data_IF_465104224718
#
_entry.id   IF_465104224718
#
_cell.length_a   1.000
_cell.length_b   1.000
_cell.length_c   1.000
_cell.angle_alpha   90.00
_cell.angle_beta   90.00
_cell.angle_gamma   90.00
#
_symmetry.space_group_name_H-M   'P 1'
#
loop_
_entity.id
_entity.type
_entity.pdbx_description
1 polymer ?
#
# COMPACT_ATOMS: atom_id res chain seq x y z
N UNK A 1 -38.22 -60.83 7.04
CA UNK A 1 -37.60 -59.69 7.33
C UNK A 1 -38.15 -58.59 6.11
N UNK A 2 -39.24 -58.01 6.68
CA UNK A 2 -39.96 -57.10 5.59
C UNK A 2 -39.35 -56.15 4.90
N UNK A 3 -39.92 -55.82 3.63
CA UNK A 3 -39.83 -55.04 2.50
C UNK A 3 -39.23 -53.60 3.16
N UNK A 4 -39.59 -53.47 4.24
CA UNK A 4 -39.69 -51.80 4.56
C UNK A 4 -38.24 -52.01 5.35
N UNK A 5 -37.93 -52.58 5.88
CA UNK A 5 -36.47 -52.26 6.14
C UNK A 5 -35.59 -52.39 5.80
N UNK A 6 -35.64 -53.20 4.59
CA UNK A 6 -34.67 -52.69 3.42
C UNK A 6 -34.75 -51.53 2.67
N UNK A 7 -35.98 -51.24 2.47
CA UNK A 7 -35.73 -49.89 1.69
C UNK A 7 -35.40 -48.67 2.86
N UNK A 8 -35.86 -49.11 3.98
CA UNK A 8 -34.98 -47.88 4.44
C UNK A 8 -33.20 -47.83 4.98
N UNK A 9 -32.73 -49.27 5.16
CA UNK A 9 -31.59 -49.44 5.12
C UNK A 9 -30.48 -49.01 4.02
N UNK A 10 -31.22 -49.05 1.88
CA UNK A 10 -31.18 -48.34 1.25
C UNK A 10 -31.23 -46.83 1.46
N UNK A 11 -31.93 -46.51 1.88
CA UNK A 11 -31.64 -44.95 2.16
C UNK A 11 -31.04 -44.37 2.94
N UNK A 12 -30.51 -45.07 3.93
CA UNK A 12 -29.81 -45.03 5.12
C UNK A 12 -28.10 -44.66 4.25
N UNK A 13 -28.23 -45.64 3.58
CA UNK A 13 -26.31 -46.00 2.72
C UNK A 13 -26.65 -44.91 1.99
N UNK A 14 -27.76 -44.58 0.97
CA UNK A 14 -27.37 -43.51 -0.11
C UNK A 14 -27.35 -42.01 0.39
N UNK A 15 -27.95 -41.25 1.94
CA UNK A 15 -27.30 -40.42 2.85
C UNK A 15 -26.26 -40.69 3.19
N UNK A 16 -25.63 -41.30 3.11
CA UNK A 16 -23.94 -42.29 3.70
C UNK A 16 -23.36 -41.74 2.93
N UNK A 17 -23.47 -42.44 1.87
CA UNK A 17 -22.45 -42.15 0.26
C UNK A 17 -22.52 -40.60 -0.32
N UNK A 18 -23.87 -39.62 -0.30
CA UNK A 18 -23.89 -38.36 -0.57
C UNK A 18 -22.87 -37.64 0.76
N UNK A 19 -23.41 -37.78 2.20
CA UNK A 19 -22.51 -36.95 3.43
C UNK A 19 -21.06 -37.06 2.97
N UNK A 20 -20.30 -38.59 2.51
CA UNK A 20 -19.28 -38.61 2.04
C UNK A 20 -18.67 -38.13 0.94
N UNK A 21 -19.83 -38.00 -0.01
CA UNK A 21 -19.42 -37.02 -1.38
C UNK A 21 -19.18 -35.77 -0.85
N UNK A 22 -20.01 -34.87 -0.13
CA UNK A 22 -20.26 -33.50 0.35
C UNK A 22 -19.06 -33.04 1.26
N UNK A 23 -18.11 -34.18 1.84
CA UNK A 23 -16.93 -34.22 2.32
C UNK A 23 -15.70 -34.16 1.52
N UNK A 24 -16.06 -34.56 0.43
CA UNK A 24 -14.43 -35.19 -0.67
C UNK A 24 -14.50 -34.16 -1.59
N UNK A 25 -15.49 -33.39 -1.56
CA UNK A 25 -15.69 -31.95 -2.64
C UNK A 25 -15.15 -31.05 -1.43
N UNK A 26 -14.05 -30.34 -1.64
CA UNK A 26 -13.37 -29.00 -1.44
C UNK A 26 -12.53 -29.14 0.14
N UNK A 27 -12.14 -30.42 0.88
CA UNK A 27 -10.80 -30.09 1.13
C UNK A 27 -9.90 -29.63 0.21
N UNK A 28 -8.91 -28.11 0.17
CA UNK A 28 -7.92 -28.32 -0.29
C UNK A 28 -7.00 -28.96 0.17
N UNK A 29 -6.74 -30.42 -0.32
CA UNK A 29 -5.50 -31.50 -0.27
C UNK A 29 -4.49 -30.61 -0.87
N UNK A 30 -3.56 -30.01 -0.06
CA UNK A 30 -1.99 -29.36 -0.40
C UNK A 30 -1.55 -30.64 -1.30
N UNK A 31 -0.89 -30.44 -2.11
CA UNK A 31 -0.40 -31.71 -3.08
C UNK A 31 0.90 -32.16 -1.91
N UNK A 32 0.52 -33.62 -1.43
CA UNK A 32 1.31 -34.21 -0.02
C UNK A 32 2.97 -33.90 -0.96
N UNK A 33 3.48 -33.49 -0.28
CA UNK A 33 5.33 -33.28 -0.15
C UNK A 33 5.73 -34.53 -0.08
N UNK A 34 6.37 -35.78 -0.18
CA UNK A 34 6.74 -37.09 0.28
C UNK A 34 7.60 -36.57 1.71
N UNK A 35 7.89 -35.71 1.34
CA UNK A 35 8.74 -35.42 2.70
C UNK A 35 8.08 -33.85 2.95
N UNK A 36 8.43 -33.79 4.43
CA UNK A 36 7.77 -32.33 5.42
C UNK A 36 9.02 -31.01 4.49
N UNK A 37 8.30 -30.52 3.80
CA UNK A 37 8.91 -29.32 3.25
C UNK A 37 9.42 -27.96 4.23
N UNK A 38 8.69 -28.17 5.63
CA UNK A 38 8.74 -26.91 6.11
C UNK A 38 10.75 -27.51 7.10
N UNK A 39 11.24 -26.31 7.78
CA UNK A 39 12.59 -26.37 8.17
C UNK A 39 11.90 -26.15 9.63
N UNK A 40 12.45 -27.28 10.49
CA UNK A 40 12.41 -27.66 11.77
C UNK A 40 13.50 -26.33 12.55
N UNK A 41 12.68 -25.56 13.68
CA UNK A 41 13.60 -24.63 14.30
C UNK A 41 14.52 -25.47 15.55
N UNK A 42 14.44 -26.30 15.82
CA UNK A 42 14.81 -27.43 16.58
C UNK A 42 14.90 -28.64 16.12
N UNK A 43 15.96 -29.69 16.87
CA UNK A 43 15.91 -31.09 16.68
C UNK A 43 17.07 -31.14 15.00
N UNK A 44 17.11 -32.60 15.17
CA UNK A 44 18.34 -32.70 13.86
C UNK A 44 17.88 -32.17 12.29
N UNK A 45 18.67 -31.80 11.88
CA UNK A 45 18.78 -30.86 10.12
C UNK A 45 18.19 -29.66 11.17
N UNK A 46 17.80 -29.32 11.78
CA UNK A 46 16.84 -27.92 12.49
C UNK A 46 17.94 -26.53 12.13
N UNK A 47 17.46 -25.23 11.62
CA UNK A 47 17.58 -24.36 11.35
C UNK A 47 18.55 -23.77 12.86
N UNK A 48 18.14 -23.90 13.89
CA UNK A 48 19.01 -23.94 15.27
C UNK A 48 19.71 -25.22 15.76
N UNK A 49 19.21 -25.98 14.97
CA UNK A 49 20.21 -27.95 15.72
C UNK A 49 21.61 -27.95 15.57
N UNK A 50 22.38 -27.29 14.86
CA UNK A 50 23.74 -27.65 14.41
C UNK A 50 24.76 -27.49 15.53
N UNK A 51 24.53 -26.65 16.28
CA UNK A 51 25.42 -26.46 17.59
C UNK A 51 24.74 -25.26 18.64
N UNK A 52 25.04 -25.75 19.78
CA UNK A 52 24.39 -24.71 20.96
C UNK A 52 24.70 -23.36 20.77
N UNK A 53 23.26 -23.45 20.75
CA UNK A 53 22.94 -21.11 20.28
C UNK A 53 22.79 -20.94 21.75
N UNK A 54 22.88 -19.69 21.90
CA UNK A 54 22.37 -18.68 22.96
C UNK A 54 20.96 -18.67 23.27
N UNK A 55 20.10 -18.02 24.03
CA UNK A 55 18.80 -18.02 24.14
C UNK A 55 18.55 -16.68 23.44
N UNK A 56 19.16 -15.66 22.93
CA UNK A 56 18.41 -14.61 22.21
C UNK A 56 19.01 -15.17 20.39
N UNK A 57 18.01 -15.14 19.74
CA UNK A 57 17.90 -15.05 18.61
C UNK A 57 17.78 -13.29 17.97
N UNK A 58 18.47 -12.96 17.52
CA UNK A 58 18.52 -11.60 16.86
C UNK A 58 17.73 -11.94 15.25
N UNK A 59 16.84 -11.11 15.28
CA UNK A 59 16.62 -11.03 13.30
C UNK A 59 17.21 -10.02 13.08
N UNK A 60 17.74 -10.36 11.42
CA UNK A 60 18.18 -8.87 10.61
C UNK A 60 17.06 -8.87 9.93
N UNK A 61 15.67 -9.17 9.63
CA UNK A 61 14.24 -8.72 8.83
C UNK A 61 14.05 -7.56 9.04
N UNK A 62 14.56 -6.64 7.77
CA UNK A 62 13.58 -5.77 8.03
C UNK A 62 12.05 -5.49 7.61
N UNK A 63 11.24 -5.11 8.50
CA UNK A 63 9.99 -5.03 8.14
C UNK A 63 9.27 -3.76 7.32
N UNK A 64 8.53 -3.72 6.46
CA UNK A 64 8.07 -3.10 5.45
C UNK A 64 7.21 -1.75 6.36
N UNK A 65 7.54 -0.81 5.66
CA UNK A 65 6.85 0.51 6.67
C UNK A 65 6.25 0.81 4.91
N UNK A 66 5.12 1.47 5.58
CA UNK A 66 4.36 2.51 4.66
C UNK A 66 3.04 2.82 4.86
N UNK A 67 2.26 3.51 3.82
CA UNK A 67 0.77 4.25 4.37
C UNK A 67 0.00 3.25 4.81
N UNK A 68 0.14 1.89 4.80
CA UNK A 68 -0.75 0.53 4.65
C UNK A 68 -0.75 0.90 6.49
N UNK A 69 0.29 1.37 7.47
CA UNK A 69 -0.30 1.43 8.83
C UNK A 69 -1.15 2.88 8.92
N UNK A 70 -2.08 3.75 8.07
CA UNK A 70 -2.48 4.86 8.38
C UNK A 70 -3.87 4.82 7.79
N UNK A 71 -3.91 3.48 6.61
CA UNK A 71 -5.02 4.15 5.99
C UNK A 71 -5.97 2.48 7.15
N UNK A 72 -7.55 3.27 7.14
CA UNK A 72 -8.47 2.66 7.77
C UNK A 72 -8.74 1.39 6.93
N UNK A 73 -9.24 -0.15 7.96
CA UNK A 73 -9.95 -0.99 7.18
C UNK A 73 -11.27 -1.13 7.13
N UNK A 74 -11.93 -0.45 6.05
CA UNK A 74 -13.39 -0.63 6.39
C UNK A 74 -14.18 -2.29 5.18
N UNK A 75 -14.57 -2.84 6.16
CA UNK A 75 -15.26 -3.65 5.66
C UNK A 75 -16.18 -3.80 4.43
N UNK A 76 -16.34 -4.43 3.53
CA UNK A 76 -17.88 -4.23 3.06
C UNK A 76 -18.32 -5.48 2.33
N UNK A 77 -19.88 -5.78 2.30
CA UNK A 77 -20.56 -7.00 1.54
C UNK A 77 -20.74 -6.80 0.11
N UNK A 78 -20.50 -6.09 -0.56
CA UNK A 78 -20.65 -5.71 -1.82
C UNK A 78 -19.31 -6.14 -2.68
N UNK A 79 -19.27 -7.19 -3.49
CA UNK A 79 -18.91 -7.76 -4.26
C UNK A 79 -18.09 -6.97 -5.56
N UNK A 80 -18.82 -5.47 -6.09
CA UNK A 80 -18.31 -4.73 -6.89
C UNK A 80 -18.67 -3.15 -6.13
N UNK A 81 -18.05 -2.70 -5.34
CA UNK A 81 -18.11 -1.49 -4.79
C UNK A 81 -18.06 -0.37 -6.01
N UNK A 82 -18.74 0.51 -6.41
CA UNK A 82 -19.32 1.34 -7.46
C UNK A 82 -19.70 2.77 -6.29
N UNK A 83 -18.18 3.82 -6.52
CA UNK A 83 -18.48 5.19 -6.10
C UNK A 83 -18.77 6.31 -7.00
N UNK A 84 -19.94 6.82 -6.69
CA UNK A 84 -20.84 7.12 -7.70
C UNK A 84 -20.30 9.17 -7.15
N UNK A 85 -19.53 10.06 -7.80
CA UNK A 85 -18.80 11.39 -7.93
C UNK A 85 -19.42 12.07 -8.88
N UNK A 86 -20.19 13.68 -8.46
CA UNK A 86 -20.58 14.42 -9.24
C UNK A 86 -19.88 15.40 -9.65
N UNK A 87 -19.51 15.14 -10.97
CA UNK A 87 -18.34 15.88 -11.43
C UNK A 87 -18.67 17.45 -11.59
N UNK A 88 -20.22 17.98 -11.92
CA UNK A 88 -20.59 19.20 -12.03
C UNK A 88 -22.13 19.55 -12.80
N UNK A 89 -22.10 20.53 -12.99
CA UNK A 89 -23.72 20.81 -13.65
C UNK A 89 -22.70 21.77 -14.67
N UNK A 90 -23.47 21.31 -16.17
CA UNK A 90 -22.69 22.02 -17.89
C UNK A 90 -23.15 22.98 -17.53
N UNK A 91 -22.61 24.09 -18.42
CA UNK A 91 -22.64 24.89 -19.16
C UNK A 91 -24.14 25.47 -19.74
N UNK A 92 -25.21 26.56 -19.49
CA UNK A 92 -26.21 26.45 -20.18
C UNK A 92 -26.46 26.48 -21.33
N UNK A 93 -27.02 25.57 -21.72
CA UNK A 93 -27.04 25.40 -23.21
C UNK A 93 -28.37 25.64 -23.26
N UNK A 94 -28.40 26.28 -24.76
CA UNK A 94 -29.66 26.92 -25.20
C UNK A 94 -29.23 28.30 -25.47
N UNK A 95 -29.84 29.08 -26.44
CA UNK A 95 -30.70 30.23 -26.25
C UNK A 95 -31.11 30.79 -25.35
N UNK A 96 -31.36 32.21 -25.21
CA UNK A 96 -32.30 32.94 -23.96
C UNK A 96 -33.87 32.75 -24.58
N UNK A 97 -34.91 32.73 -24.28
CA UNK A 97 -35.90 33.13 -24.80
C UNK A 97 -36.18 33.86 -25.44
N UNK A 98 -36.26 34.07 -26.60
CA UNK A 98 -37.17 35.15 -27.08
C UNK A 98 -38.92 35.59 -27.07
N UNK A 99 -39.61 34.70 -27.04
CA UNK A 99 -40.68 34.94 -26.56
C UNK A 99 -41.07 34.36 -25.33
N UNK A 100 -41.75 34.28 -24.55
CA UNK A 100 -43.03 34.01 -23.07
C UNK A 100 -42.68 32.72 -22.96
N UNK A 101 -43.00 31.57 -24.07
CA UNK A 101 -43.42 30.52 -24.37
C UNK A 101 -42.25 30.23 -25.19
N UNK A 102 -41.14 30.32 -25.28
CA UNK A 102 -40.28 29.64 -25.67
C UNK A 102 -39.20 28.64 -24.63
N UNK A 103 -38.17 28.05 -25.48
CA UNK A 103 -37.69 27.04 -24.52
C UNK A 103 -36.43 27.46 -23.77
N UNK A 104 -36.59 28.49 -22.98
CA UNK A 104 -34.98 28.20 -21.71
C UNK A 104 -33.86 27.26 -21.78
N UNK A 105 -32.52 28.56 -21.41
CA UNK A 105 -31.78 27.17 -21.91
C UNK A 105 -31.74 26.50 -20.50
N UNK A 106 -30.83 25.70 -20.48
CA UNK A 106 -30.90 24.41 -19.45
C UNK A 106 -29.70 23.83 -19.09
N UNK A 107 -29.70 23.47 -17.96
CA UNK A 107 -28.18 23.15 -17.51
C UNK A 107 -28.32 21.66 -17.27
N UNK A 108 -27.60 20.56 -17.66
CA UNK A 108 -27.25 19.30 -17.10
C UNK A 108 -26.37 18.47 -16.33
N UNK A 109 -26.54 17.52 -14.98
CA UNK A 109 -26.00 17.22 -14.01
C UNK A 109 -24.98 16.29 -15.17
N UNK A 110 -23.75 16.70 -14.67
CA UNK A 110 -22.85 15.41 -15.07
C UNK A 110 -22.22 14.47 -13.69
N UNK A 111 -22.28 13.45 -13.74
CA UNK A 111 -21.64 12.12 -12.70
C UNK A 111 -20.97 11.33 -13.71
N UNK A 112 -20.17 10.33 -12.70
CA UNK A 112 -18.82 9.26 -12.86
C UNK A 112 -18.68 8.30 -12.08
N UNK A 113 -19.24 7.18 -12.52
CA UNK A 113 -18.54 6.27 -11.44
C UNK A 113 -17.31 5.46 -11.91
N UNK A 114 -17.02 5.37 -9.88
CA UNK A 114 -15.53 4.83 -10.28
C UNK A 114 -15.82 3.61 -9.55
N UNK A 115 -14.59 2.73 -9.95
CA UNK A 115 -14.51 1.07 -8.93
C UNK A 115 -13.41 1.06 -8.54
N UNK A 116 -13.79 0.06 -6.96
CA UNK A 116 -11.85 -0.26 -6.02
C UNK A 116 -12.91 -1.67 -6.18
N UNK A 117 -12.23 -2.37 -7.21
CA UNK A 117 -12.06 -3.85 -7.38
C UNK A 117 -11.49 -4.61 -6.23
N UNK A 118 -11.87 -5.68 -5.92
CA UNK A 118 -11.06 -6.24 -3.96
C UNK A 118 -10.24 -7.34 -5.14
N UNK A 119 -8.57 -7.31 -4.60
CA UNK A 119 -7.68 -8.28 -4.76
C UNK A 119 -7.96 -9.89 -3.84
N UNK A 120 -7.54 -10.28 -4.11
CA UNK A 120 -7.29 -11.93 -3.55
C UNK A 120 -6.17 -12.91 -3.86
N UNK A 121 -5.72 -12.39 -2.71
CA UNK A 121 -4.40 -13.09 -2.31
C UNK A 121 -4.83 -14.66 -1.25
N UNK A 122 -3.63 -15.30 -1.71
CA UNK A 122 -3.90 -16.54 -0.61
C UNK A 122 -2.41 -17.50 -0.33
N UNK A 123 -1.63 -17.33 0.43
CA UNK A 123 -0.93 -17.74 1.07
C UNK A 123 -0.86 -18.90 1.65
N UNK A 124 -0.43 -20.26 1.56
CA UNK A 124 -0.26 -21.52 2.13
C UNK A 124 0.79 -21.86 3.24
N UNK A 125 0.52 -22.40 4.21
CA UNK A 125 2.05 -22.49 5.23
C UNK A 125 2.43 -24.01 4.34
N UNK A 126 3.61 -24.44 5.04
CA UNK A 126 4.08 -25.23 4.22
C UNK A 126 3.79 -26.72 5.13
N UNK A 127 4.20 -27.82 4.65
CA UNK A 127 3.59 -29.25 5.01
C UNK A 127 4.15 -29.53 6.32
N UNK A 128 3.38 -29.81 7.30
CA UNK A 128 4.17 -30.24 8.99
C UNK A 128 4.23 -31.37 8.87
N UNK A 129 5.35 -32.22 9.29
CA UNK A 129 5.08 -33.66 9.51
C UNK A 129 5.07 -33.73 11.56
N UNK A 130 3.48 -33.72 11.60
CA UNK A 130 3.77 -34.10 13.24
C UNK A 130 4.04 -34.65 13.76
N UNK A 131 4.64 -35.52 13.34
CA UNK A 131 6.02 -36.48 14.18
C UNK A 131 7.25 -35.94 14.70
N UNK A 132 7.75 -34.69 14.14
CA UNK A 132 9.25 -34.16 14.33
C UNK A 132 8.54 -32.95 14.80
N UNK A 133 7.78 -32.24 15.05
CA UNK A 133 7.11 -31.14 15.71
C UNK A 133 7.90 -30.99 17.18
N UNK A 134 7.77 -31.64 17.75
CA UNK A 134 8.09 -31.70 19.55
C UNK A 134 9.83 -32.59 19.70
N UNK A 135 10.17 -32.93 18.66
CA UNK A 135 11.57 -34.03 18.64
C UNK A 135 12.85 -32.74 19.09
N UNK A 136 13.23 -33.37 19.79
CA UNK A 136 14.70 -32.35 20.75
C UNK A 136 15.78 -32.83 20.14
N UNK A 137 16.81 -32.38 19.62
CA UNK A 137 18.11 -33.24 19.06
C UNK A 137 18.74 -33.70 20.56
N UNK A 138 18.85 -33.04 21.49
CA UNK A 138 19.84 -33.53 22.92
C UNK A 138 19.36 -32.78 24.10
N UNK A 139 19.69 -32.75 25.35
CA UNK A 139 19.32 -31.97 26.49
C UNK A 139 19.65 -30.50 26.79
N UNK A 140 20.36 -30.73 26.12
CA UNK A 140 21.29 -29.07 25.29
C UNK A 140 20.77 -28.13 24.80
N UNK A 141 18.98 -28.94 23.84
CA UNK A 141 18.77 -28.02 22.86
C UNK A 141 17.68 -26.93 23.32
N UNK A 142 17.14 -25.81 23.93
CA UNK A 142 16.98 -24.86 24.47
C UNK A 142 15.48 -24.41 23.81
N UNK A 143 14.41 -25.30 24.07
CA UNK A 143 12.96 -24.45 23.77
C UNK A 143 12.76 -23.05 23.99
N UNK A 144 13.11 -22.17 24.54
CA UNK A 144 13.30 -20.97 25.31
C UNK A 144 14.16 -19.96 24.52
N UNK A 145 14.29 -19.66 23.63
CA UNK A 145 14.66 -18.86 22.43
C UNK A 145 13.85 -17.68 22.59
N UNK A 146 14.21 -16.59 23.07
CA UNK A 146 13.62 -15.12 23.10
C UNK A 146 14.00 -14.32 21.53
N UNK A 147 13.06 -14.07 20.95
CA UNK A 147 13.06 -13.14 20.07
C UNK A 147 13.61 -11.70 19.92
N UNK A 148 15.06 -11.36 19.90
CA UNK A 148 15.08 -9.37 19.37
C UNK A 148 14.60 -8.84 18.75
N UNK A 149 14.07 -8.06 18.54
CA UNK A 149 13.30 -7.59 17.33
C UNK A 149 11.93 -8.03 17.11
N UNK A 150 11.43 -7.42 15.58
CA UNK A 150 10.03 -7.57 15.06
C UNK A 150 9.70 -7.58 13.84
N UNK A 151 9.50 -8.99 13.81
CA UNK A 151 8.99 -9.49 12.40
C UNK A 151 8.24 -9.16 11.70
N UNK A 152 6.61 -8.63 12.18
CA UNK A 152 5.58 -8.07 11.38
C UNK A 152 5.98 -6.50 11.76
N UNK A 153 5.95 -5.92 10.84
CA UNK A 153 5.87 -4.05 10.35
C UNK A 153 4.60 -3.23 10.46
N UNK A 154 3.39 -4.02 9.81
CA UNK A 154 2.31 -2.89 9.38
C UNK A 154 1.09 -3.60 10.14
N UNK A 155 0.83 -3.00 11.03
CA UNK A 155 -0.18 -4.01 11.92
C UNK A 155 -1.69 -3.65 11.01
N UNK A 156 -1.72 -3.03 9.98
CA UNK A 156 -2.96 -3.07 9.19
C UNK A 156 -3.09 -4.46 8.49
N UNK A 157 -2.11 -5.43 7.92
CA UNK A 157 -1.80 -6.10 6.81
C UNK A 157 -2.07 -7.84 7.96
N UNK A 158 -1.77 -7.78 9.18
CA UNK A 158 -0.96 -8.81 9.99
C UNK A 158 -2.45 -9.34 10.41
N UNK A 159 -2.23 -10.45 10.49
CA UNK A 159 -3.99 -11.67 11.14
C UNK A 159 -3.50 -11.16 12.72
N UNK A 160 -4.84 -10.79 13.37
CA UNK A 160 -5.02 -10.84 14.44
C UNK A 160 -4.47 -12.01 15.12
N UNK A 161 -3.94 -11.42 16.79
CA UNK A 161 -3.39 -12.63 17.92
C UNK A 161 -2.34 -13.16 17.75
N UNK A 162 -1.44 -13.16 16.62
CA UNK A 162 -0.28 -13.41 16.78
C UNK A 162 0.78 -12.99 17.54
N UNK A 163 1.52 -13.68 18.42
CA UNK A 163 2.25 -13.32 19.46
C UNK A 163 3.61 -13.80 19.06
N UNK A 164 4.34 -13.03 18.47
CA UNK A 164 6.07 -13.28 17.70
C UNK A 164 6.70 -13.96 18.80
N UNK A 165 6.54 -13.65 19.77
CA UNK A 165 7.75 -14.65 20.77
C UNK A 165 7.42 -16.04 21.03
N UNK A 166 5.85 -16.21 20.50
CA UNK A 166 5.89 -18.01 20.61
C UNK A 166 5.56 -18.61 19.24
N UNK A 167 6.17 -17.79 18.77
CA UNK A 167 7.31 -18.15 17.50
C UNK A 167 8.13 -19.30 17.09
N UNK A 168 8.94 -18.54 18.02
CA UNK A 168 10.15 -19.87 18.50
C UNK A 168 9.77 -21.18 19.08
N UNK A 169 8.77 -21.18 19.37
CA UNK A 169 8.43 -22.69 20.07
C UNK A 169 7.73 -23.29 20.01
N UNK A 170 7.02 -23.30 18.77
CA UNK A 170 5.37 -23.43 18.26
C UNK A 170 5.52 -23.78 16.66
N UNK A 171 6.03 -25.05 16.05
CA UNK A 171 6.26 -24.94 14.56
C UNK A 171 4.93 -24.21 13.60
N UNK A 172 4.32 -24.91 14.34
CA UNK A 172 2.63 -24.56 13.55
C UNK A 172 2.57 -22.83 13.61
N UNK A 173 2.77 -21.59 14.65
CA UNK A 173 2.84 -20.49 14.46
C UNK A 173 4.01 -20.34 13.84
N UNK A 174 5.40 -20.51 13.43
CA UNK A 174 6.14 -20.34 12.76
C UNK A 174 6.14 -20.39 11.03
N UNK A 175 5.30 -21.48 11.16
CA UNK A 175 5.32 -21.49 9.71
C UNK A 175 3.61 -20.40 9.43
N UNK A 176 2.43 -19.95 10.41
CA UNK A 176 1.49 -18.71 10.42
C UNK A 176 2.48 -17.22 10.36
N UNK A 177 3.18 -17.17 11.10
CA UNK A 177 3.85 -15.97 10.96
C UNK A 177 4.95 -15.71 9.80
N UNK A 178 5.62 -17.18 9.47
CA UNK A 178 6.06 -16.82 7.58
C UNK A 178 5.07 -16.69 6.38
N UNK A 179 3.89 -16.90 6.26
CA UNK A 179 2.23 -16.61 5.72
C UNK A 179 2.63 -15.29 6.03
N UNK A 180 2.37 -14.83 7.03
CA UNK A 180 2.02 -13.54 7.43
C UNK A 180 2.88 -12.52 7.05
N UNK A 181 4.31 -12.89 6.94
CA UNK A 181 5.12 -11.58 6.72
C UNK A 181 5.21 -11.81 5.23
N UNK A 182 4.80 -12.84 4.41
CA UNK A 182 4.77 -13.20 3.27
C UNK A 182 3.43 -12.41 2.26
N UNK A 183 3.00 -12.78 3.36
CA UNK A 183 1.54 -11.84 2.30
C UNK A 183 2.11 -10.24 3.01
N UNK A 184 2.43 -10.08 4.09
CA UNK A 184 2.46 -8.14 4.56
C UNK A 184 3.52 -7.63 3.56
N UNK A 185 4.60 -8.59 2.83
CA UNK A 185 5.26 -8.14 1.98
C UNK A 185 4.83 -7.74 0.67
N UNK A 186 3.60 -8.54 -0.17
CA UNK A 186 2.97 -8.70 -1.61
C UNK A 186 1.88 -7.66 -0.84
N UNK A 187 1.34 -7.34 0.09
CA UNK A 187 0.19 -6.21 0.48
C UNK A 187 0.62 -4.69 -0.19
N UNK A 188 2.09 -4.60 0.56
CA UNK A 188 2.57 -3.39 0.72
C UNK A 188 3.34 -2.78 -1.03
N UNK A 189 3.29 -3.84 -1.45
CA UNK A 189 3.61 -3.52 -3.27
C UNK A 189 2.52 -3.76 -3.82
N UNK A 190 1.52 -4.24 -3.63
CA UNK A 190 -0.10 -4.27 -4.23
C UNK A 190 -0.51 -3.00 -4.16
N UNK A 191 -0.64 -2.77 -2.73
CA UNK A 191 -0.87 -1.02 -2.20
C UNK A 191 -0.99 0.21 -3.57
N UNK A 192 0.42 -0.15 -4.01
CA UNK A 192 0.91 1.29 -4.83
C UNK A 192 0.82 0.49 -6.53
N UNK A 193 1.12 -0.87 -6.45
CA UNK A 193 1.46 -1.16 -7.97
C UNK A 193 0.66 -2.53 -8.33
N UNK A 194 -0.39 -2.52 -7.83
CA UNK A 194 -1.39 -3.38 -8.07
C UNK A 194 -2.13 -3.74 -9.58
N UNK A 195 -2.19 -4.50 -10.42
CA UNK A 195 -2.33 -4.03 -11.35
C UNK A 195 -3.70 -5.39 -11.75
N UNK A 196 -5.05 -5.19 -12.19
CA UNK A 196 -5.98 -6.56 -12.36
C UNK A 196 -6.00 -6.80 -13.33
N UNK A 197 -4.75 -6.51 -14.59
CA UNK A 197 -4.57 -7.21 -15.71
C UNK A 197 -3.84 -8.62 -15.79
N UNK A 198 -3.09 -8.42 -14.41
CA UNK A 198 -2.03 -9.50 -14.13
C UNK A 198 -2.95 -10.73 -13.33
N UNK A 199 -4.78 -10.54 -13.77
CA UNK A 199 -5.23 -11.88 -12.72
C UNK A 199 -5.53 -12.70 -13.48
N UNK A 200 -5.04 -14.13 -12.39
CA UNK A 200 -5.11 -15.11 -13.13
C UNK A 200 -7.03 -15.66 -14.14
N UNK A 201 -6.74 -16.55 -14.86
CA UNK A 201 -7.89 -16.58 -15.12
C UNK A 201 -8.80 -17.57 -14.07
N UNK A 202 -8.62 -18.25 -13.62
CA UNK A 202 -9.31 -18.82 -12.81
C UNK A 202 -9.81 -18.42 -11.74
N UNK A 203 -8.96 -17.17 -11.47
CA UNK A 203 -9.60 -16.51 -9.93
C UNK A 203 -8.89 -17.12 -8.70
N UNK A 204 -8.16 -17.72 -8.70
CA UNK A 204 -7.24 -17.72 -7.58
C UNK A 204 -6.42 -16.84 -7.02
N UNK A 205 -5.63 -16.07 -7.62
CA UNK A 205 -5.49 -14.88 -7.89
C UNK A 205 -5.88 -14.06 -8.46
N UNK A 206 -5.91 -12.54 -7.86
CA UNK A 206 -6.12 -11.22 -8.22
C UNK A 206 -6.04 -10.28 -7.63
N UNK A 207 -4.91 -9.13 -7.97
CA UNK A 207 -4.70 -8.26 -7.71
C UNK A 207 -5.49 -7.21 -7.54
N UNK A 208 -5.67 -6.32 -6.38
CA UNK A 208 -6.61 -5.08 -6.09
C UNK A 208 -5.91 -3.39 -7.52
N UNK A 209 -6.65 -2.74 -7.68
CA UNK A 209 -5.63 -1.60 -8.54
C UNK A 209 -5.22 -0.87 -7.62
N UNK A 210 -3.33 -1.00 -7.42
CA UNK A 210 -2.80 0.05 -6.95
C UNK A 210 -3.26 1.01 -7.01
N UNK A 211 -2.53 1.96 -5.78
CA UNK A 211 -2.70 3.72 -5.78
C UNK A 211 -2.36 4.34 -7.11
N UNK A 212 -1.34 4.03 -7.46
CA UNK A 212 -0.69 4.55 -8.97
C UNK A 212 -1.46 4.57 -9.67
N UNK A 213 -2.17 3.70 -9.66
CA UNK A 213 -3.81 3.48 -11.11
C UNK A 213 -4.23 4.62 -10.79
N UNK A 214 -4.64 5.23 -9.55
CA UNK A 214 -5.41 6.65 -9.62
C UNK A 214 -5.33 7.74 -9.57
N UNK A 215 -3.65 7.57 -9.62
CA UNK A 215 -3.06 9.19 -10.06
C UNK A 215 -2.76 8.99 -11.62
N UNK A 216 -3.64 9.48 -12.87
CA UNK A 216 -4.08 9.58 -13.74
C UNK A 216 -4.74 10.61 -13.84
N UNK A 217 -4.20 11.03 -15.11
CA UNK A 217 -4.91 12.47 -16.24
C UNK A 217 -5.81 11.34 -17.17
N UNK A 218 -6.90 11.61 -17.23
CA UNK A 218 -8.11 10.79 -17.95
C UNK A 218 -8.59 9.84 -18.02
N UNK A 219 -9.25 9.90 -15.91
CA UNK A 219 -10.08 8.81 -15.35
C UNK A 219 -11.19 8.60 -16.42
N UNK A 220 -11.88 7.42 -16.37
CA UNK A 220 -12.21 6.98 -17.09
C UNK A 220 -13.90 6.46 -16.61
N UNK A 221 -15.04 6.85 -16.66
CA UNK A 221 -16.41 6.16 -16.26
C UNK A 221 -16.25 4.57 -16.32
N UNK A 222 -16.57 3.75 -14.84
CA UNK A 222 -16.40 2.53 -14.77
C UNK A 222 -17.79 1.87 -16.00
N UNK A 223 -18.52 2.30 -16.13
CA UNK A 223 -20.10 1.80 -16.87
C UNK A 223 -19.93 2.34 -18.01
N UNK A 224 -19.48 3.93 -18.46
CA UNK A 224 -19.47 3.91 -20.40
C UNK A 224 -18.68 4.38 -20.67
N UNK A 225 -17.53 4.28 -19.78
CA UNK A 225 -16.47 4.30 -20.50
C UNK A 225 -15.91 6.14 -21.00
N UNK A 226 -17.11 6.61 -20.94
CA UNK A 226 -16.46 8.14 -20.97
C UNK A 226 -15.19 8.95 -20.12
N UNK A 227 -14.41 9.80 -20.48
CA UNK A 227 -13.57 10.55 -19.87
C UNK A 227 -14.01 11.38 -18.83
N UNK A 228 -14.13 11.51 -17.33
CA UNK A 228 -14.31 12.61 -16.42
C UNK A 228 -13.18 13.38 -16.03
N UNK A 229 -12.94 14.53 -16.40
CA UNK A 229 -11.69 14.71 -16.46
C UNK A 229 -11.76 15.83 -15.09
N UNK A 230 -12.95 16.01 -14.30
CA UNK A 230 -13.17 16.71 -13.31
C UNK A 230 -12.37 16.13 -12.11
N UNK A 231 -12.18 14.33 -12.05
CA UNK A 231 -11.66 13.63 -11.16
C UNK A 231 -10.53 13.11 -11.63
N UNK A 232 -9.74 13.84 -12.53
CA UNK A 232 -8.04 13.60 -13.08
C UNK A 232 -7.38 14.40 -11.89
N UNK A 233 -6.29 13.86 -11.31
CA UNK A 233 -5.03 13.37 -10.30
C UNK A 233 -4.40 15.43 -10.60
N UNK A 234 -4.10 16.09 -10.14
CA UNK A 234 -3.02 16.93 -10.37
C UNK A 234 -1.97 16.42 -10.42
N UNK A 235 -1.56 16.32 -11.39
CA UNK A 235 0.32 15.40 -11.95
C UNK A 235 1.16 16.69 -12.31
N UNK A 236 1.92 17.16 -10.87
CA UNK A 236 3.06 17.70 -11.12
C UNK A 236 4.38 17.04 -11.61
N UNK A 237 4.72 16.74 -13.24
CA UNK A 237 6.30 16.34 -13.67
C UNK A 237 7.16 16.78 -12.80
N UNK A 238 8.67 16.30 -12.55
CA UNK A 238 9.35 16.97 -11.98
C UNK A 238 10.64 16.64 -13.69
N UNK A 239 10.12 16.09 -14.41
CA UNK A 239 10.77 15.44 -15.68
C UNK A 239 11.96 14.96 -15.57
N UNK A 240 12.44 14.59 -14.73
CA UNK A 240 13.58 13.24 -14.28
C UNK A 240 15.05 14.60 -13.61
N UNK A 241 14.22 15.63 -13.13
CA UNK A 241 15.50 16.62 -12.47
C UNK A 241 16.07 16.09 -11.30
N UNK A 242 16.86 16.82 -11.37
CA UNK A 242 18.00 16.85 -9.96
C UNK A 242 16.48 17.19 -8.93
N UNK A 243 16.40 16.76 -7.64
CA UNK A 243 15.54 17.50 -6.06
C UNK A 243 15.88 18.63 -6.06
N UNK A 244 17.48 18.32 -5.49
CA UNK A 244 18.25 20.01 -5.03
C UNK A 244 19.08 20.32 -6.59
N UNK A 245 18.81 20.26 -7.72
CA UNK A 245 19.19 21.09 -8.83
C UNK A 245 19.03 22.67 -9.15
N UNK A 246 19.44 23.33 -10.30
CA UNK A 246 19.41 24.70 -10.41
C UNK A 246 17.96 25.24 -11.51
N UNK A 247 17.35 23.80 -12.15
CA UNK A 247 16.47 23.77 -12.91
C UNK A 247 14.53 24.51 -12.26
N UNK A 248 14.42 23.22 -11.72
CA UNK A 248 13.19 23.17 -11.17
C UNK A 248 12.87 23.38 -9.62
N UNK A 249 12.46 24.36 -9.12
CA UNK A 249 12.31 24.76 -7.60
C UNK A 249 11.17 23.73 -7.19
N UNK A 250 11.69 22.24 -6.62
CA UNK A 250 10.84 21.95 -5.68
C UNK A 250 9.74 22.21 -4.43
N UNK A 251 10.49 23.07 -3.92
CA UNK A 251 9.48 24.23 -3.24
C UNK A 251 8.13 25.12 -3.84
N UNK A 252 8.32 25.29 -4.85
CA UNK A 252 7.66 25.97 -6.20
C UNK A 252 6.28 25.01 -6.70
N UNK A 253 6.70 23.92 -6.98
CA UNK A 253 5.70 23.08 -7.68
C UNK A 253 5.16 22.49 -6.22
N UNK A 254 5.36 22.05 -4.71
CA UNK A 254 4.58 21.30 -3.82
C UNK A 254 4.06 22.44 -3.74
N UNK A 255 4.63 23.82 -3.20
CA UNK A 255 3.83 24.93 -2.89
C UNK A 255 2.52 25.45 -4.02
N UNK A 256 2.71 24.97 -5.12
CA UNK A 256 1.46 25.31 -6.28
C UNK A 256 0.59 23.91 -6.02
N UNK A 257 0.99 22.84 -5.73
CA UNK A 257 0.25 21.96 -5.59
C UNK A 257 -0.99 21.91 -4.45
N UNK A 258 -0.23 22.36 -3.27
CA UNK A 258 -1.00 22.34 -1.89
C UNK A 258 -1.42 23.65 -2.05
N UNK A 259 -1.69 25.08 -2.70
CA UNK A 259 -2.45 25.71 -2.84
C UNK A 259 -3.66 25.19 -3.76
N UNK A 260 -3.66 24.43 -5.05
CA UNK A 260 -4.60 24.60 -5.57
C UNK A 260 -5.51 22.94 -5.07
N UNK A 261 -5.34 22.07 -4.25
CA UNK A 261 -5.69 21.24 -3.43
C UNK A 261 -6.24 21.86 -2.33
N UNK A 262 -5.83 22.65 -1.91
CA UNK A 262 -6.84 23.26 -0.93
C UNK A 262 -7.83 24.68 -1.06
N UNK A 263 -7.47 24.74 -2.06
CA UNK A 263 -8.68 25.94 -3.18
C UNK A 263 -9.85 24.44 -3.18
N UNK A 264 -9.45 23.56 -4.13
CA UNK A 264 -10.60 22.60 -4.88
C UNK A 264 -11.22 22.25 -3.06
N UNK A 265 -10.46 21.93 -2.51
CA UNK A 265 -11.14 21.07 -1.23
C UNK A 265 -12.45 22.13 -0.30
N UNK A 266 -12.17 23.47 -0.11
CA UNK A 266 -12.87 24.57 0.07
C UNK A 266 -13.79 24.61 -0.59
N UNK A 267 -13.85 25.31 -1.93
CA UNK A 267 -15.02 24.73 -3.20
C UNK A 267 -15.88 24.15 -3.15
N UNK A 268 -15.22 22.86 -3.08
CA UNK A 268 -16.05 21.45 -3.03
C UNK A 268 -16.61 21.21 -1.81
N UNK A 269 -16.61 21.60 -0.34
CA UNK A 269 -16.92 21.75 0.38
C UNK A 269 -16.59 20.41 1.46
N UNK A 270 -15.75 20.09 1.10
CA UNK A 270 -14.51 18.58 1.42
C UNK A 270 -14.37 18.57 2.68
N UNK A 271 -13.66 20.27 3.09
CA UNK A 271 -13.27 20.13 4.31
C UNK A 271 -13.83 19.75 5.53
N UNK A 272 -13.54 19.63 6.38
CA UNK A 272 -12.03 19.04 6.44
C UNK A 272 -11.56 17.82 5.66
N UNK A 273 -10.28 17.82 5.51
CA UNK A 273 -9.43 17.24 5.08
C UNK A 273 -7.92 16.77 5.41
N UNK A 274 -7.64 15.65 5.71
CA UNK A 274 -6.11 15.46 6.26
C UNK A 274 -5.41 14.92 5.08
N UNK A 275 -4.49 15.55 4.29
CA UNK A 275 -3.36 15.96 3.66
C UNK A 275 -2.15 15.15 4.35
N UNK A 276 -1.21 14.31 3.14
CA UNK A 276 0.08 13.25 3.61
C UNK A 276 0.47 13.33 2.80
N UNK A 277 2.06 13.44 2.86
CA UNK A 277 3.29 13.39 1.49
C UNK A 277 3.16 11.83 1.54
N UNK A 278 3.39 11.33 1.08
CA UNK A 278 4.46 9.64 1.05
C UNK A 278 5.12 10.15 -0.17
N UNK A 279 5.96 9.26 0.33
CA UNK A 279 7.49 9.03 -0.37
C UNK A 279 8.42 7.65 -0.13
N UNK A 280 8.93 7.36 -1.03
CA UNK A 280 10.38 6.63 -0.93
C UNK A 280 11.32 7.07 0.19
N UNK A 281 11.69 6.56 1.09
CA UNK A 281 13.23 6.73 1.91
C UNK A 281 13.79 7.43 1.44
N UNK A 282 14.53 6.71 0.50
CA UNK A 282 15.64 7.79 -0.30
C UNK A 282 15.62 9.18 -0.41
N UNK A 283 14.20 9.07 -1.19
CA UNK A 283 13.75 10.93 -1.60
C UNK A 283 13.43 11.34 -0.25
N UNK A 284 13.17 11.08 0.78
CA UNK A 284 12.79 11.77 1.84
C UNK A 284 14.08 12.27 2.39
N UNK A 285 15.41 11.31 2.44
CA UNK A 285 16.60 11.43 2.61
C UNK A 285 17.44 12.68 1.80
N UNK A 286 17.09 12.70 0.64
CA UNK A 286 17.87 13.74 -0.07
C UNK A 286 17.01 15.02 -0.15
N UNK A 287 15.42 14.95 -0.32
CA UNK A 287 14.62 16.57 0.18
C UNK A 287 14.79 17.03 1.25
N UNK A 288 15.23 16.07 2.25
CA UNK A 288 14.96 17.14 3.64
C UNK A 288 17.02 17.57 3.51
N UNK A 289 18.29 17.52 2.81
CA UNK A 289 19.27 17.90 2.66
C UNK A 289 19.00 19.31 1.95
N UNK A 290 18.26 19.84 0.90
CA UNK A 290 17.79 20.25 0.53
C UNK A 290 16.75 21.58 0.69
N UNK A 291 16.00 21.13 1.38
CA UNK A 291 13.98 21.85 1.15
C UNK A 291 14.69 22.83 2.57
N UNK A 292 15.67 22.75 3.82
CA UNK A 292 15.44 24.16 4.55
C UNK A 292 16.39 25.33 3.37
N UNK A 293 17.36 24.96 3.05
CA UNK A 293 17.88 25.82 1.97
C UNK A 293 16.95 26.50 1.01
N UNK A 294 16.50 26.01 0.28
CA UNK A 294 15.44 25.93 -0.90
C UNK A 294 14.16 26.41 -0.52
N UNK A 295 13.74 26.08 0.76
CA UNK A 295 12.65 27.10 1.34
C UNK A 295 12.75 28.57 1.99
N UNK A 296 13.87 28.89 2.47
CA UNK A 296 14.26 30.34 3.20
C UNK A 296 14.95 30.98 2.22
N UNK A 297 15.20 30.64 0.83
CA UNK A 297 15.91 31.17 -0.55
C UNK A 297 14.76 31.39 -1.69
N UNK A 298 14.05 30.80 -1.69
CA UNK A 298 12.67 30.58 -2.94
C UNK A 298 12.06 32.04 -2.52
N UNK A 299 12.42 32.44 -3.80
CA UNK A 299 11.77 34.05 -3.99
C UNK A 299 12.79 34.97 -3.55
N UNK A 300 13.54 34.94 -2.60
CA UNK A 300 14.79 36.08 -2.05
C UNK A 300 15.75 36.15 -3.40
N UNK A 301 16.14 35.41 -4.08
CA UNK A 301 16.91 35.42 -5.04
C UNK A 301 16.90 35.82 -6.15
N UNK A 302 15.47 36.45 -6.34
CA UNK A 302 15.28 37.50 -7.80
C UNK A 302 15.30 38.95 -7.35
N UNK A 303 15.02 38.75 -6.07
CA UNK A 303 14.68 40.80 -5.56
C UNK A 303 16.57 41.11 -5.46
N UNK A 304 17.51 40.20 -5.88
CA UNK A 304 19.04 40.25 -5.82
C UNK A 304 19.49 41.00 -6.95
N UNK A 305 18.83 42.02 -7.64
CA UNK A 305 19.36 42.33 -8.81
C UNK A 305 20.22 43.80 -8.45
N UNK A 306 20.55 43.97 -7.97
CA UNK A 306 21.49 44.70 -6.56
C UNK A 306 22.56 44.28 -6.13
N UNK A 307 24.56 44.24 -6.60
CA UNK A 307 25.35 43.35 -6.39
C UNK A 307 25.94 43.04 -4.28
N UNK A 308 24.61 43.64 -4.13
CA UNK A 308 25.44 43.83 -2.31
C UNK A 308 24.00 43.21 -1.94
N UNK A 309 22.94 42.84 -2.05
CA UNK A 309 21.87 41.77 -1.71
C UNK A 309 22.54 40.57 -0.89
N UNK A 310 22.84 40.64 -0.28
CA UNK A 310 22.94 39.32 0.73
C UNK A 310 21.98 38.68 1.20
N UNK A 311 21.08 37.24 1.22
CA UNK A 311 20.42 36.80 2.29
C UNK A 311 21.08 36.29 3.40
N UNK A 312 20.69 36.19 4.58
CA UNK A 312 21.79 35.83 5.81
C UNK A 312 20.96 34.47 5.88
N UNK A 313 21.33 33.80 5.91
CA UNK A 313 20.59 32.18 6.09
C UNK A 313 21.52 31.84 7.13
N UNK A 314 20.98 31.42 8.18
CA UNK A 314 22.34 30.57 9.05
C UNK A 314 22.75 29.45 8.93
N UNK A 315 23.42 28.96 9.27
CA UNK A 315 23.77 27.42 9.02
C UNK A 315 23.18 26.91 10.19
N UNK A 316 23.16 27.25 11.40
CA UNK A 316 23.05 25.87 12.23
C UNK A 316 21.30 26.09 12.37
N UNK A 317 20.71 26.94 11.89
CA UNK A 317 19.02 27.09 11.87
C UNK A 317 18.48 25.66 10.86
N UNK A 318 19.44 25.73 9.59
CA UNK A 318 18.97 24.77 8.79
C UNK A 318 19.44 23.68 9.29
N UNK A 319 20.37 23.50 9.98
CA UNK A 319 20.89 21.83 10.09
C UNK A 319 19.60 21.42 10.96
N UNK A 320 19.30 22.24 11.98
CA UNK A 320 18.36 22.03 13.30
C UNK A 320 17.27 21.61 12.95
N UNK A 321 16.74 22.57 11.65
CA UNK A 321 15.56 21.90 11.09
C UNK A 321 15.40 21.03 10.40
N UNK A 322 16.83 20.76 9.14
CA UNK A 322 16.33 19.69 8.47
C UNK A 322 16.50 17.88 9.58
N UNK A 323 17.32 18.05 10.81
CA UNK A 323 17.27 17.16 12.09
C UNK A 323 15.99 17.01 12.43
N UNK A 324 15.10 18.11 13.07
CA UNK A 324 14.08 18.27 13.19
C UNK A 324 13.01 17.34 12.26
N UNK A 325 13.41 17.71 11.18
CA UNK A 325 12.27 17.19 9.91
C UNK A 325 12.67 15.77 9.47
N UNK A 326 14.08 15.57 9.76
CA UNK A 326 13.91 13.78 9.79
C UNK A 326 13.50 13.31 10.42
N UNK A 327 13.94 13.75 12.36
CA UNK A 327 13.37 12.46 13.71
C UNK A 327 11.99 12.96 13.60
N UNK A 328 11.10 13.86 13.57
CA UNK A 328 10.20 13.94 13.27
C UNK A 328 8.72 13.44 11.93
N UNK A 329 9.40 13.81 11.13
CA UNK A 329 8.54 13.27 9.64
C UNK A 329 7.33 14.15 9.26
N UNK A 330 8.09 15.36 8.65
CA UNK A 330 7.32 16.53 8.64
C UNK A 330 8.07 17.25 7.91
N UNK A 331 7.04 17.92 6.78
CA UNK A 331 7.08 19.16 6.01
C UNK A 331 6.30 20.50 6.04
N UNK A 332 7.26 21.68 6.09
CA UNK A 332 5.96 22.76 5.98
C UNK A 332 6.35 23.39 4.73
N UNK A 333 4.91 23.84 4.43
CA UNK A 333 5.12 24.05 3.13
C UNK A 333 3.58 25.38 2.84
N UNK A 334 4.08 26.29 2.61
CA UNK A 334 3.23 27.63 3.16
C UNK A 334 2.55 27.81 4.22
N UNK A 335 3.55 28.12 5.60
CA UNK A 335 3.06 28.03 6.50
C UNK A 335 2.14 27.30 7.37
N UNK A 336 2.09 25.67 6.98
CA UNK A 336 1.41 24.74 7.36
C UNK A 336 2.19 23.43 7.05
N UNK A 337 2.19 22.93 8.52
CA UNK A 337 2.95 21.40 8.59
C UNK A 337 2.29 20.11 8.42
N UNK A 338 2.81 19.27 7.43
CA UNK A 338 2.38 18.12 6.87
C UNK A 338 3.34 16.99 7.44
N UNK A 339 2.38 15.76 7.90
CA UNK A 339 3.37 14.58 7.99
C UNK A 339 3.50 14.16 6.66
N UNK A 340 4.80 13.60 6.80
CA UNK A 340 5.56 12.89 5.62
C UNK A 340 5.90 11.20 6.39
N UNK A 341 4.96 10.27 4.97
CA UNK A 341 5.43 8.73 5.63
C UNK A 341 6.08 8.72 4.49
N UNK A 342 7.17 7.47 5.02
CA UNK A 342 8.12 6.67 3.93
C UNK A 342 7.04 5.58 3.63
N UNK A 343 7.52 4.62 2.48
CA UNK A 343 6.39 3.73 2.13
C UNK A 343 7.63 3.03 0.84
N UNK A 344 8.06 2.35 1.01
CA UNK A 344 8.88 1.46 0.05
C UNK A 344 7.98 0.37 -0.88
N UNK A 345 6.99 0.65 -0.95
CA UNK A 345 5.81 0.08 -2.30
C UNK A 345 5.76 0.81 -3.58
N UNK A 346 6.55 2.09 -3.09
CA UNK A 346 6.25 3.50 -4.32
C UNK A 346 7.46 2.70 -5.56
N UNK A 347 6.96 2.46 -6.74
CA UNK A 347 7.89 1.92 -7.55
C UNK A 347 9.16 2.91 -7.60
N UNK A 348 10.49 2.28 -8.10
CA UNK A 348 11.33 3.24 -8.63
C UNK A 348 11.85 2.84 -10.03
N UNK A 349 11.58 4.30 -11.12
CA UNK A 349 12.27 3.77 -12.45
C UNK A 349 13.73 3.91 -12.54
N UNK A 350 14.63 2.48 -13.25
CA UNK A 350 15.92 2.70 -12.96
C UNK A 350 16.18 3.17 -14.11
N UNK A 351 17.32 3.07 -14.44
CA UNK A 351 17.69 3.42 -15.79
C UNK A 351 17.99 2.26 -17.00
N UNK A 352 17.41 1.34 -16.46
CA UNK A 352 17.17 -0.13 -16.90
C UNK A 352 15.28 -0.30 -17.72
N UNK A 353 14.82 0.57 -17.11
CA UNK A 353 13.35 0.69 -17.58
C UNK A 353 13.35 2.02 -18.57
N UNK A 354 13.88 2.99 -18.06
CA UNK A 354 14.23 3.88 -18.87
C UNK A 354 15.61 4.42 -19.42
N UNK A 355 16.26 4.71 -20.49
CA UNK A 355 17.84 5.17 -20.88
C UNK A 355 17.64 6.37 -20.69
N UNK A 356 16.94 7.31 -19.84
CA UNK A 356 17.53 8.42 -20.01
C UNK A 356 17.88 8.96 -18.25
N UNK A 357 17.64 8.15 -17.53
CA UNK A 357 17.95 8.40 -15.57
C UNK A 357 19.26 7.96 -15.64
N UNK A 358 19.53 8.74 -14.59
CA UNK A 358 20.71 8.49 -14.18
C UNK A 358 20.86 8.18 -12.69
N UNK A 359 21.77 7.13 -12.27
CA UNK A 359 21.60 6.22 -11.25
C UNK A 359 21.60 7.07 -9.85
N UNK A 360 20.64 7.77 -9.49
CA UNK A 360 20.49 8.26 -8.02
C UNK A 360 19.22 9.56 -7.82
N UNK A 361 18.52 9.64 -9.24
CA UNK A 361 17.57 10.49 -9.52
C UNK A 361 15.98 10.04 -9.30
N UNK A 362 15.17 9.79 -8.65
CA UNK A 362 13.65 10.08 -8.54
C UNK A 362 13.23 10.50 -7.65
N UNK A 363 12.50 11.54 -7.82
CA UNK A 363 11.56 12.19 -6.67
C UNK A 363 9.86 12.43 -7.65
N UNK A 364 9.50 11.27 -8.17
CA UNK A 364 7.88 11.23 -8.39
C UNK A 364 7.20 11.89 -6.95
N UNK A 365 6.89 13.07 -6.60
CA UNK A 365 6.25 13.29 -5.69
C UNK A 365 4.76 13.57 -6.37
N UNK A 366 3.66 12.75 -6.02
CA UNK A 366 2.34 12.47 -6.25
C UNK A 366 1.64 12.52 -4.91
N UNK A 367 0.86 13.63 -4.72
CA UNK A 367 -0.07 13.62 -3.55
C UNK A 367 -1.75 13.40 -3.86
N UNK A 368 -2.34 12.40 -3.51
CA UNK A 368 -3.52 11.73 -3.94
C UNK A 368 -4.67 12.17 -2.79
N UNK A 369 -5.82 13.08 -3.34
CA UNK A 369 -6.83 13.49 -2.90
C UNK A 369 -7.75 12.03 -2.18
#
# INVERSE_FOLDING_TARGET
MSKEILEQLAGIAQQNSKSIEMLSKQLHTKTPANIGTFTELHGDGSLFGSEPIERDVITAMITPMGLGTMLPKIPTVFAVPRFASLTGITDTHGSVAAEPCDDNPQAFIKGCNLTAQFGRNAMDTNTIEADKVMLRRNRGDFTDLILRGRLLGETGFTPANLNANDFLRIVTKSEMVTAGVSLERLLTNLLWQGNPANNNVGGGYKEMPGLDRQIATGQVDADTGAACPALDSDVKDFNYNEVCGTGFDIVEFIGMLEFFLKFNAEKMGLNPVRHVFVMRPELWFVLSECWPCAYNTNRCASFMSDSNAMVNVSGTDMIALRDAMRNAGFIDVNGTRYPVITDMGINEQTPTDNALILPNMQAQFTLCL
#
